data_IF_072656907069
#
_entry.id   IF_072656907069
#
_cell.length_a   1.000
_cell.length_b   1.000
_cell.length_c   1.000
_cell.angle_alpha   90.00
_cell.angle_beta   90.00
_cell.angle_gamma   90.00
#
_symmetry.space_group_name_H-M   'P 1'
#
loop_
_entity.id
_entity.type
_entity.pdbx_description
1 polymer ?
#
# COMPACT_ATOMS: atom_id res chain seq x y z
N UNK A 1 10.42 -7.31 -2.10
CA UNK A 1 9.05 -7.08 -2.52
C UNK A 1 9.19 -6.09 -3.52
N UNK A 2 10.11 -5.04 -2.97
CA UNK A 2 9.69 -3.53 -4.28
C UNK A 2 10.10 -4.26 -5.41
N UNK A 3 11.06 -5.19 -5.59
CA UNK A 3 11.40 -5.84 -7.25
C UNK A 3 9.65 -6.03 -8.20
N UNK A 4 8.66 -6.21 -7.43
CA UNK A 4 7.64 -6.47 -7.57
C UNK A 4 6.80 -5.20 -8.79
N UNK A 5 7.22 -4.22 -8.34
CA UNK A 5 6.50 -3.12 -8.57
C UNK A 5 7.10 -2.88 -10.41
N UNK A 6 8.34 -2.70 -10.51
CA UNK A 6 9.10 -3.18 -11.62
C UNK A 6 8.14 -3.87 -12.73
N UNK A 7 7.27 -4.62 -12.57
CA UNK A 7 6.61 -5.34 -13.15
C UNK A 7 5.66 -4.84 -13.40
N UNK A 8 4.96 -4.59 -12.58
CA UNK A 8 3.29 -3.97 -12.10
C UNK A 8 3.56 -2.99 -13.38
N UNK A 9 4.42 -1.75 -12.77
CA UNK A 9 4.10 -0.92 -13.69
C UNK A 9 4.79 -0.98 -15.36
N UNK A 10 4.71 -2.42 -15.81
CA UNK A 10 5.12 -2.44 -17.28
C UNK A 10 3.39 -3.03 -17.76
N UNK A 11 2.86 -2.72 -19.30
CA UNK A 11 2.28 -3.23 -19.20
C UNK A 11 2.11 -4.42 -20.34
N UNK A 12 3.46 -5.14 -20.44
CA UNK A 12 3.80 -6.27 -20.74
C UNK A 12 4.13 -7.37 -19.67
N UNK A 13 4.25 -6.57 -17.87
CA UNK A 13 4.89 -7.21 -16.79
C UNK A 13 5.92 -7.79 -17.15
N UNK A 14 7.02 -6.94 -17.86
CA UNK A 14 8.51 -7.74 -18.38
C UNK A 14 9.69 -6.65 -18.01
N UNK A 15 10.26 -7.53 -17.73
CA UNK A 15 11.78 -6.24 -17.39
C UNK A 15 12.76 -7.03 -17.59
N UNK A 16 13.84 -5.77 -18.22
CA UNK A 16 15.10 -5.97 -18.11
C UNK A 16 16.14 -5.92 -17.09
N UNK A 17 16.71 -6.89 -16.18
CA UNK A 17 17.97 -6.89 -15.15
C UNK A 17 19.43 -6.61 -16.14
N UNK A 18 20.14 -5.71 -15.66
CA UNK A 18 21.60 -5.40 -15.62
C UNK A 18 21.93 -5.01 -15.01
N UNK A 19 22.99 -5.48 -14.08
CA UNK A 19 23.89 -5.59 -12.76
C UNK A 19 25.41 -5.98 -13.06
N UNK A 20 25.90 -4.67 -11.91
CA UNK A 20 27.47 -4.94 -11.91
C UNK A 20 27.37 -5.37 -10.65
N UNK A 21 28.33 -6.25 -10.66
CA UNK A 21 28.63 -6.52 -8.90
C UNK A 21 30.12 -6.91 -8.96
N UNK A 22 30.70 -7.47 -7.29
CA UNK A 22 31.90 -7.84 -7.35
C UNK A 22 31.37 -9.12 -6.97
N UNK A 23 32.09 -10.33 -7.37
CA UNK A 23 32.01 -12.10 -7.26
C UNK A 23 33.87 -12.42 -7.19
N UNK A 24 34.41 -12.77 -6.51
CA UNK A 24 35.38 -13.41 -5.93
C UNK A 24 36.09 -12.36 -6.57
N UNK A 25 36.11 -11.15 -5.82
CA UNK A 25 37.10 -10.06 -6.08
C UNK A 25 36.99 -9.62 -7.41
N UNK A 26 36.20 -9.55 -8.37
CA UNK A 26 36.71 -9.58 -9.50
C UNK A 26 34.94 -8.90 -9.85
N UNK A 27 35.53 -8.13 -10.62
CA UNK A 27 33.66 -6.94 -11.44
C UNK A 27 33.39 -8.11 -12.03
N UNK A 28 31.90 -8.17 -12.04
CA UNK A 28 31.10 -9.55 -13.38
C UNK A 28 29.59 -8.85 -13.41
N UNK A 29 29.91 -8.29 -14.43
CA UNK A 29 28.25 -7.81 -15.54
C UNK A 29 27.44 -9.23 -15.34
N UNK A 30 25.71 -9.04 -15.22
CA UNK A 30 24.96 -9.88 -15.88
C UNK A 30 23.80 -9.19 -16.27
N UNK A 31 23.20 -9.48 -17.15
CA UNK A 31 21.88 -9.24 -17.83
C UNK A 31 21.26 -10.43 -18.30
N UNK A 32 19.83 -10.30 -17.73
CA UNK A 32 18.56 -11.01 -17.74
C UNK A 32 17.14 -10.38 -17.89
N UNK A 33 16.87 -11.06 -18.45
CA UNK A 33 14.90 -10.46 -19.01
C UNK A 33 14.06 -11.43 -18.18
N UNK A 34 13.42 -10.65 -17.61
CA UNK A 34 12.10 -11.49 -16.50
C UNK A 34 10.56 -11.31 -16.72
N UNK A 35 10.00 -11.98 -16.75
CA UNK A 35 8.47 -11.81 -16.84
C UNK A 35 7.25 -11.92 -15.73
N UNK A 36 6.42 -12.00 -15.78
CA UNK A 36 5.47 -12.43 -14.94
C UNK A 36 4.14 -12.10 -15.18
N UNK A 37 3.93 -13.58 -15.74
CA UNK A 37 2.22 -13.76 -16.62
C UNK A 37 1.65 -14.33 -15.76
N UNK A 38 0.93 -15.14 -16.44
CA UNK A 38 -0.49 -16.22 -15.54
C UNK A 38 -0.59 -17.47 -15.47
N UNK A 39 -0.35 -18.29 -15.06
CA UNK A 39 -0.15 -19.88 -15.20
C UNK A 39 -0.91 -20.61 -16.29
N UNK A 40 0.24 -21.18 -17.04
CA UNK A 40 -0.80 -21.67 -18.66
C UNK A 40 -0.17 -23.32 -18.56
N UNK A 41 -1.18 -24.02 -19.32
CA UNK A 41 -0.50 -25.40 -19.28
C UNK A 41 -0.13 -25.28 -21.44
N UNK A 42 0.42 -25.63 -21.71
CA UNK A 42 1.34 -25.96 -23.38
C UNK A 42 1.98 -27.19 -23.43
N UNK A 43 1.80 -28.08 -24.21
CA UNK A 43 2.23 -29.33 -24.39
C UNK A 43 2.35 -30.41 -23.42
N UNK A 44 1.06 -29.97 -22.82
CA UNK A 44 0.96 -31.31 -21.44
C UNK A 44 2.05 -31.01 -20.32
N UNK A 45 2.47 -29.67 -20.22
CA UNK A 45 3.43 -29.01 -19.02
C UNK A 45 2.59 -27.86 -18.55
N UNK A 46 2.75 -27.80 -17.18
CA UNK A 46 2.63 -26.71 -16.70
C UNK A 46 3.92 -25.51 -16.48
N UNK A 47 3.14 -24.49 -17.13
CA UNK A 47 4.25 -23.38 -16.76
C UNK A 47 3.88 -22.18 -15.54
N UNK A 48 4.42 -21.93 -14.57
CA UNK A 48 4.02 -21.32 -13.36
C UNK A 48 3.93 -19.45 -13.85
N UNK A 49 3.74 -18.59 -15.24
CA UNK A 49 3.82 -17.96 -15.34
C UNK A 49 4.96 -16.96 -15.03
N UNK A 50 6.30 -17.32 -14.54
CA UNK A 50 7.30 -16.91 -14.07
C UNK A 50 8.32 -17.37 -16.14
N UNK A 51 8.29 -16.11 -16.37
CA UNK A 51 9.32 -16.52 -17.36
C UNK A 51 10.56 -15.49 -17.74
N UNK A 52 11.82 -16.15 -18.21
CA UNK A 52 13.12 -15.73 -17.94
C UNK A 52 13.75 -15.73 -19.35
N UNK A 53 14.82 -15.00 -19.93
CA UNK A 53 15.67 -15.16 -20.66
C UNK A 53 16.69 -15.13 -20.55
N UNK A 54 17.73 -15.72 -21.18
CA UNK A 54 19.06 -15.55 -20.70
C UNK A 54 19.86 -16.45 -21.75
N UNK A 55 21.10 -17.32 -21.17
CA UNK A 55 21.74 -18.63 -21.36
C UNK A 55 21.13 -19.76 -21.00
N UNK A 56 20.75 -20.62 -22.25
CA UNK A 56 19.84 -21.73 -22.00
C UNK A 56 21.14 -23.17 -21.93
N UNK A 57 21.63 -22.83 -20.88
CA UNK A 57 22.79 -24.08 -21.08
C UNK A 57 22.42 -25.27 -20.31
N UNK A 58 21.61 -25.10 -19.24
CA UNK A 58 21.20 -26.69 -18.63
C UNK A 58 19.75 -26.84 -18.64
N UNK A 59 19.33 -26.11 -18.98
CA UNK A 59 17.30 -26.09 -19.13
C UNK A 59 16.95 -25.59 -17.97
N UNK A 60 18.10 -24.65 -17.18
CA UNK A 60 17.28 -23.52 -16.56
C UNK A 60 18.22 -22.30 -17.15
N UNK A 61 17.25 -20.97 -17.45
CA UNK A 61 17.76 -19.92 -18.04
C UNK A 61 19.05 -19.21 -16.81
N UNK A 62 20.28 -19.20 -17.38
CA UNK A 62 20.54 -18.29 -16.56
C UNK A 62 20.92 -16.92 -16.73
N UNK A 63 21.72 -15.88 -16.12
CA UNK A 63 21.79 -14.39 -16.77
C UNK A 63 22.96 -14.70 -18.35
N UNK A 64 23.05 -13.92 -18.94
CA UNK A 64 24.10 -13.43 -19.89
C UNK A 64 25.38 -12.38 -18.86
N UNK A 65 26.82 -13.05 -19.28
CA UNK A 65 27.43 -12.56 -18.26
C UNK A 65 28.46 -11.61 -19.24
N UNK A 66 29.36 -10.71 -18.64
CA UNK A 66 30.18 -9.80 -18.72
C UNK A 66 30.26 -9.32 -20.28
N UNK A 67 31.26 -9.18 -21.07
CA UNK A 67 31.01 -8.39 -22.66
C UNK A 67 29.65 -8.97 -22.99
N UNK A 68 29.28 -10.29 -23.36
CA UNK A 68 28.04 -10.28 -23.82
C UNK A 68 26.61 -9.43 -22.98
N UNK A 69 27.06 -9.73 -22.05
CA UNK A 69 26.14 -8.81 -21.17
C UNK A 69 25.82 -7.21 -21.66
N UNK A 70 27.33 -6.59 -21.63
CA UNK A 70 27.47 -5.27 -21.52
C UNK A 70 26.73 -5.09 -23.08
N UNK A 71 27.51 -5.93 -23.96
CA UNK A 71 26.74 -5.40 -25.87
C UNK A 71 25.17 -5.49 -25.87
N UNK A 72 24.54 -6.55 -25.31
CA UNK A 72 23.37 -6.91 -25.03
C UNK A 72 22.25 -5.57 -24.52
N UNK A 73 23.19 -4.65 -23.45
CA UNK A 73 22.50 -3.83 -22.57
C UNK A 73 22.88 -2.49 -23.60
N UNK A 74 23.87 -2.46 -24.42
CA UNK A 74 23.87 -1.53 -25.44
C UNK A 74 22.88 -1.34 -26.40
N UNK A 75 22.78 -2.61 -27.41
CA UNK A 75 21.62 -2.82 -27.82
C UNK A 75 20.77 -2.52 -27.85
N UNK A 76 20.10 -2.59 -26.03
CA UNK A 76 18.54 -2.01 -25.65
C UNK A 76 18.57 -0.80 -25.15
N UNK A 77 19.89 0.10 -25.36
CA UNK A 77 20.22 1.76 -25.07
C UNK A 77 20.22 1.76 -23.49
N UNK A 78 20.33 0.26 -22.48
CA UNK A 78 20.51 0.91 -21.33
C UNK A 78 21.71 1.59 -20.85
N UNK A 79 21.81 2.40 -20.33
CA UNK A 79 22.83 3.23 -19.58
C UNK A 79 24.04 2.23 -19.17
N UNK A 80 25.55 2.38 -20.02
CA UNK A 80 26.73 1.73 -19.49
C UNK A 80 27.36 1.89 -18.07
N UNK A 81 27.77 1.19 -17.45
CA UNK A 81 27.91 1.26 -15.74
C UNK A 81 29.69 1.59 -16.16
N UNK A 82 29.78 2.60 -15.26
CA UNK A 82 31.42 3.18 -15.23
C UNK A 82 32.40 2.58 -14.54
N UNK A 83 33.66 2.62 -14.66
CA UNK A 83 35.08 1.90 -15.02
C UNK A 83 34.84 1.15 -13.32
N UNK A 84 34.41 1.78 -12.13
CA UNK A 84 34.46 1.45 -11.13
C UNK A 84 32.98 1.70 -10.51
N UNK A 85 32.23 1.73 -10.86
CA UNK A 85 30.55 1.79 -10.59
C UNK A 85 29.97 0.40 -10.59
N UNK A 86 29.47 0.13 -9.50
CA UNK A 86 28.68 -0.94 -9.00
C UNK A 86 27.06 -1.05 -9.12
N UNK A 87 26.21 -1.74 -9.35
CA UNK A 87 24.90 -1.44 -9.14
C UNK A 87 23.93 -2.28 -10.08
N UNK A 88 22.60 -1.77 -10.00
CA UNK A 88 21.61 -2.44 -11.24
C UNK A 88 20.71 -1.39 -11.77
N UNK A 89 20.83 -1.42 -13.30
CA UNK A 89 19.95 -0.78 -14.26
C UNK A 89 17.99 -1.82 -13.88
N UNK A 90 17.32 -1.52 -14.09
CA UNK A 90 16.18 -2.14 -14.03
C UNK A 90 15.71 -1.33 -14.81
N UNK A 91 14.93 -1.77 -16.64
CA UNK A 91 14.31 -1.52 -17.63
C UNK A 91 12.99 -2.27 -17.89
N UNK A 92 11.90 -1.38 -17.44
CA UNK A 92 10.94 -1.78 -17.91
C UNK A 92 10.33 -1.53 -19.06
N UNK A 93 9.84 -2.61 -19.50
CA UNK A 93 9.17 -2.77 -21.33
C UNK A 93 7.97 -2.41 -21.02
N UNK A 94 7.23 -1.36 -22.09
CA UNK A 94 6.55 -1.00 -22.02
C UNK A 94 5.52 -0.33 -20.99
N UNK A 95 6.38 0.64 -20.59
CA UNK A 95 5.66 0.96 -18.93
C UNK A 95 4.64 2.09 -19.16
N UNK A 96 3.57 1.77 -17.99
CA UNK A 96 1.78 1.89 -17.80
C UNK A 96 2.05 3.51 -17.07
N UNK A 97 1.82 4.18 -17.58
CA UNK A 97 2.02 6.14 -17.66
C UNK A 97 0.98 6.69 -16.21
N UNK A 98 -0.07 5.50 -16.61
CA UNK A 98 -1.24 5.76 -15.82
C UNK A 98 -2.22 7.18 -16.12
N UNK A 99 -2.34 7.03 -17.65
CA UNK A 99 -3.10 8.00 -18.30
C UNK A 99 -2.22 9.13 -18.81
N UNK A 100 -0.93 9.79 -18.26
CA UNK A 100 -0.64 10.68 -18.02
C UNK A 100 0.55 10.41 -19.56
N UNK A 101 0.54 11.59 -20.35
CA UNK A 101 1.21 12.43 -21.35
C UNK A 101 3.07 11.43 -20.86
N UNK A 102 3.72 11.72 -21.69
CA UNK A 102 5.23 11.40 -21.39
C UNK A 102 6.20 12.29 -20.47
N UNK A 103 5.63 13.41 -20.78
CA UNK A 103 6.08 14.82 -20.29
C UNK A 103 5.35 15.05 -18.67
N UNK A 104 4.15 14.94 -18.63
CA UNK A 104 3.14 14.62 -17.13
C UNK A 104 3.65 13.44 -16.26
N UNK A 105 4.22 12.30 -17.30
CA UNK A 105 4.73 11.15 -16.37
C UNK A 105 6.62 11.53 -15.75
N UNK A 106 6.71 12.02 -16.38
CA UNK A 106 8.26 12.58 -15.86
C UNK A 106 8.17 13.64 -14.84
N UNK A 107 7.16 14.30 -14.89
CA UNK A 107 6.94 15.36 -14.32
C UNK A 107 6.63 14.54 -12.48
N UNK A 108 5.41 14.03 -12.83
CA UNK A 108 4.78 12.97 -11.94
C UNK A 108 6.30 12.23 -10.89
N UNK A 109 6.94 11.64 -11.68
CA UNK A 109 8.18 10.73 -11.26
C UNK A 109 9.28 12.11 -10.63
N UNK A 110 9.62 13.15 -11.05
CA UNK A 110 10.12 13.97 -10.13
C UNK A 110 9.78 14.67 -8.95
N UNK A 111 8.62 14.82 -8.93
CA UNK A 111 7.65 15.26 -7.95
C UNK A 111 7.20 14.50 -6.64
N UNK A 112 7.44 12.60 -7.06
CA UNK A 112 6.68 11.64 -6.39
C UNK A 112 8.26 11.51 -5.73
N UNK A 113 10.12 11.43 -6.36
CA UNK A 113 11.50 11.86 -5.79
C UNK A 113 11.26 12.69 -4.84
N UNK A 114 10.61 14.13 -5.24
CA UNK A 114 10.53 14.67 -3.60
C UNK A 114 9.70 14.29 -3.06
N UNK A 115 8.70 14.34 -2.79
CA UNK A 115 7.35 13.81 -1.74
C UNK A 115 7.88 12.81 -0.72
N UNK A 116 8.68 11.88 -1.24
CA UNK A 116 8.82 10.28 -0.95
C UNK A 116 10.10 10.25 -0.24
N UNK A 117 11.20 11.15 -0.73
CA UNK A 117 12.37 10.89 -0.95
C UNK A 117 13.48 12.06 0.10
N UNK A 118 12.59 13.23 0.06
CA UNK A 118 13.02 14.83 0.52
C UNK A 118 13.94 14.21 1.75
N UNK A 119 13.32 13.54 2.53
CA UNK A 119 15.10 13.63 3.97
C UNK A 119 16.28 13.05 3.66
N UNK A 120 16.32 11.96 2.55
CA UNK A 120 17.38 11.58 1.76
C UNK A 120 18.01 12.99 0.96
N UNK A 121 17.44 14.00 0.60
CA UNK A 121 17.65 14.99 -0.35
C UNK A 121 18.41 16.41 0.52
N UNK A 122 17.96 16.01 1.79
CA UNK A 122 18.10 17.09 2.39
C UNK A 122 20.09 16.76 3.24
N UNK A 123 20.84 17.93 2.58
CA UNK A 123 22.20 17.84 3.06
C UNK A 123 22.31 17.64 4.51
N UNK A 124 23.46 17.01 4.91
CA UNK A 124 23.54 16.40 6.47
C UNK A 124 24.60 17.93 6.40
N UNK A 125 24.91 18.26 8.05
CA UNK A 125 25.78 19.13 8.17
C UNK A 125 27.05 18.74 8.05
N UNK A 126 27.50 18.06 7.67
CA UNK A 126 29.05 17.89 7.04
C UNK A 126 28.85 18.49 5.66
N UNK A 127 27.99 18.58 5.18
CA UNK A 127 27.59 19.06 3.45
C UNK A 127 27.25 17.98 2.24
N UNK A 128 26.85 16.41 2.92
CA UNK A 128 27.04 15.52 2.19
C UNK A 128 25.47 15.24 2.08
N UNK A 129 24.98 15.05 0.71
CA UNK A 129 23.93 14.18 0.39
C UNK A 129 23.59 12.57 0.73
N UNK A 130 22.68 12.23 1.25
CA UNK A 130 22.34 10.95 1.77
C UNK A 130 22.58 10.37 0.55
N UNK A 131 22.11 10.99 -0.57
CA UNK A 131 21.06 9.86 -1.58
C UNK A 131 21.40 11.19 -3.10
N UNK A 132 21.83 10.64 -3.96
CA UNK A 132 21.66 11.44 -5.42
C UNK A 132 20.49 10.77 -6.24
N UNK A 133 19.51 11.96 -6.61
CA UNK A 133 18.34 11.21 -7.68
C UNK A 133 18.52 11.74 -8.69
N UNK A 134 18.77 11.45 -9.79
CA UNK A 134 18.34 12.42 -11.41
C UNK A 134 17.26 11.74 -12.12
N UNK A 135 16.45 12.67 -12.74
CA UNK A 135 15.33 12.44 -13.53
C UNK A 135 16.01 12.87 -14.89
N UNK A 136 16.10 11.80 -16.64
CA UNK A 136 15.83 11.81 -17.71
C UNK A 136 14.84 11.56 -18.44
N UNK A 137 14.80 12.52 -19.05
CA UNK A 137 13.98 12.24 -20.83
C UNK A 137 14.45 12.57 -21.84
N UNK A 138 14.45 11.55 -22.50
CA UNK A 138 14.94 11.24 -24.06
C UNK A 138 16.56 11.79 -23.84
N UNK A 139 16.97 11.44 -23.23
CA UNK A 139 18.73 11.61 -22.42
C UNK A 139 19.09 13.32 -22.12
N UNK A 140 18.22 14.13 -22.00
CA UNK A 140 18.23 15.39 -21.19
C UNK A 140 17.58 15.05 -19.50
N UNK A 141 18.74 15.87 -18.68
CA UNK A 141 18.26 15.42 -17.20
C UNK A 141 16.76 16.69 -16.98
N UNK A 142 16.36 15.97 -15.97
CA UNK A 142 15.04 16.94 -15.97
C UNK A 142 15.62 17.15 -14.25
N UNK A 143 15.21 18.73 -13.68
CA UNK A 143 15.29 18.85 -12.40
C UNK A 143 14.48 18.43 -11.94
N UNK A 144 14.87 17.75 -10.84
CA UNK A 144 13.98 17.51 -9.62
C UNK A 144 13.69 19.03 -8.94
N UNK A 145 12.49 19.73 -8.24
CA UNK A 145 12.46 20.95 -8.00
C UNK A 145 12.69 21.02 -6.71
N UNK A 146 13.12 22.27 -6.38
CA UNK A 146 13.83 22.73 -4.90
C UNK A 146 12.26 22.47 -3.63
N UNK A 147 12.44 22.01 -2.54
CA UNK A 147 12.21 22.09 -1.17
C UNK A 147 10.84 23.41 -1.44
N UNK A 148 11.27 24.51 -1.55
CA UNK A 148 11.05 25.81 -0.66
C UNK A 148 9.98 26.31 -2.30
N UNK A 149 9.94 25.40 -3.49
CA UNK A 149 9.03 25.95 -4.54
C UNK A 149 7.87 24.35 -4.21
N UNK A 150 7.50 23.73 -3.21
CA UNK A 150 6.39 23.22 -3.47
C UNK A 150 6.43 22.91 -1.32
N UNK A 151 5.51 24.34 -0.87
CA UNK A 151 4.54 24.57 -0.23
C UNK A 151 3.69 22.83 0.51
N UNK A 152 3.63 22.53 1.49
CA UNK A 152 3.94 22.81 2.70
C UNK A 152 5.27 21.80 3.14
N UNK A 153 6.35 21.60 1.55
CA UNK A 153 7.64 20.72 1.96
C UNK A 153 8.79 21.01 2.70
N UNK A 154 8.83 22.50 2.48
CA UNK A 154 9.82 23.47 3.24
C UNK A 154 9.91 23.52 5.18
N UNK A 155 8.18 23.18 4.89
CA UNK A 155 7.81 23.35 6.50
C UNK A 155 8.65 21.91 7.07
N UNK A 156 8.31 20.08 6.27
CA UNK A 156 8.51 19.13 6.92
C UNK A 156 10.04 19.59 6.67
N UNK A 157 10.72 19.72 6.22
CA UNK A 157 12.03 19.70 5.98
C UNK A 157 12.87 20.95 7.17
N UNK A 158 12.11 21.87 7.45
CA UNK A 158 12.57 22.92 8.57
C UNK A 158 12.26 21.88 10.02
N UNK A 159 10.89 21.02 9.84
CA UNK A 159 10.67 20.24 11.09
C UNK A 159 11.76 18.71 11.52
N UNK A 160 12.15 18.60 10.22
CA UNK A 160 12.95 17.81 10.50
C UNK A 160 14.67 17.76 10.54
N UNK A 161 15.18 19.05 10.15
CA UNK A 161 16.67 19.40 10.64
C UNK A 161 16.18 19.85 12.14
N UNK A 162 15.30 20.63 12.57
CA UNK A 162 15.20 20.93 14.31
C UNK A 162 15.47 19.64 15.05
N UNK A 163 14.96 18.63 14.16
CA UNK A 163 14.49 16.95 14.95
C UNK A 163 15.61 16.31 15.11
N UNK A 164 15.93 15.85 13.50
CA UNK A 164 16.53 14.97 13.35
C UNK A 164 18.68 15.49 13.28
N UNK A 165 18.24 16.50 12.72
CA UNK A 165 19.92 17.14 12.52
C UNK A 165 20.17 18.08 13.67
N UNK A 166 19.40 18.79 14.74
CA UNK A 166 19.78 18.93 15.61
C UNK A 166 20.15 20.56 15.45
N UNK A 167 19.41 21.06 14.18
CA UNK A 167 18.84 22.80 13.86
C UNK A 167 18.24 23.08 13.93
N UNK A 168 18.40 24.49 14.91
CA UNK A 168 17.14 26.03 15.51
C UNK A 168 16.56 26.72 13.65
N UNK A 169 16.06 25.88 12.95
CA UNK A 169 15.84 26.11 11.75
C UNK A 169 13.92 27.10 12.02
N UNK A 170 13.55 26.53 12.99
CA UNK A 170 12.43 26.76 13.21
C UNK A 170 11.98 27.47 14.94
N UNK A 171 11.51 28.67 14.99
CA UNK A 171 11.09 29.49 16.55
C UNK A 171 10.17 28.83 16.98
N UNK A 172 9.26 28.03 16.07
CA UNK A 172 7.83 27.78 16.62
C UNK A 172 7.76 26.53 16.71
N UNK A 173 9.47 25.81 16.37
CA UNK A 173 9.19 24.24 16.24
C UNK A 173 9.17 23.71 17.91
N UNK A 174 8.45 22.58 17.95
CA UNK A 174 8.15 21.61 19.61
C UNK A 174 8.52 20.16 19.32
N UNK A 175 9.54 19.96 20.12
CA UNK A 175 9.91 18.38 20.26
C UNK A 175 9.35 17.80 21.21
N UNK A 176 8.63 16.54 21.22
CA UNK A 176 7.93 15.81 22.29
C UNK A 176 8.35 14.29 21.93
N UNK A 177 8.94 13.57 23.01
CA UNK A 177 9.07 12.25 23.40
C UNK A 177 7.79 11.28 23.12
N UNK A 178 7.58 10.25 22.51
CA UNK A 178 6.70 9.07 22.30
C UNK A 178 7.30 8.20 22.82
N UNK A 179 6.66 7.97 24.19
CA UNK A 179 6.93 6.28 24.25
C UNK A 179 6.42 5.93 25.65
N UNK A 180 6.23 4.82 26.31
CA UNK A 180 6.08 4.15 27.87
C UNK A 180 6.78 4.70 28.95
N UNK A 181 5.70 4.81 30.00
CA UNK A 181 6.51 4.99 30.92
C UNK A 181 6.82 3.20 31.95
N UNK A 182 5.59 2.56 31.67
CA UNK A 182 5.11 1.11 32.48
C UNK A 182 5.77 0.22 31.46
N UNK A 183 5.72 -0.79 31.67
CA UNK A 183 6.91 -0.86 33.15
C UNK A 183 8.22 -0.54 33.28
N UNK A 184 8.57 -0.24 32.03
CA UNK A 184 10.15 0.57 32.23
C UNK A 184 9.41 2.13 31.20
N UNK A 185 10.32 2.64 31.65
CA UNK A 185 10.33 3.98 30.68
C UNK A 185 11.29 3.94 29.37
N UNK A 186 10.43 4.27 28.07
CA UNK A 186 11.14 3.83 26.54
C UNK A 186 10.66 4.87 26.18
N UNK A 187 11.74 5.72 25.27
CA UNK A 187 11.32 6.47 24.09
C UNK A 187 11.65 5.71 22.76
N UNK A 188 10.54 5.50 22.29
CA UNK A 188 9.91 5.15 21.09
C UNK A 188 10.60 5.56 19.63
N UNK A 189 10.39 7.22 19.91
CA UNK A 189 10.35 8.13 18.60
C UNK A 189 10.33 9.28 19.25
N UNK A 190 10.67 10.31 18.42
CA UNK A 190 10.59 11.85 18.74
C UNK A 190 9.27 12.49 18.10
N UNK A 191 8.60 12.99 17.73
CA UNK A 191 7.57 13.85 17.03
C UNK A 191 7.93 15.34 17.11
N UNK A 192 8.30 15.84 16.31
CA UNK A 192 8.38 17.56 15.67
C UNK A 192 7.56 17.94 15.22
N UNK A 193 6.86 19.24 15.83
CA UNK A 193 5.64 20.06 14.63
C UNK A 193 6.49 21.54 14.38
N UNK A 194 5.55 21.92 13.35
CA UNK A 194 6.03 23.37 13.22
C UNK A 194 4.54 24.09 12.40
N UNK A 195 3.54 25.09 13.28
CA UNK A 195 2.95 25.75 12.58
C UNK A 195 3.08 26.86 11.55
N UNK A 196 2.58 27.16 10.86
CA UNK A 196 2.56 28.49 9.45
C UNK A 196 1.72 28.82 8.76
N UNK A 197 1.40 30.09 8.24
CA UNK A 197 0.22 30.49 7.74
C UNK A 197 0.08 29.64 6.77
N UNK A 198 -0.84 29.44 6.19
CA UNK A 198 -1.56 28.85 5.00
C UNK A 198 -0.64 29.33 3.71
N UNK A 199 0.17 28.71 3.15
CA UNK A 199 0.29 28.81 2.02
C UNK A 199 -0.15 28.32 0.69
N UNK A 200 -0.35 29.27 -0.51
CA UNK A 200 -0.68 28.78 -2.08
C UNK A 200 0.41 27.70 -2.58
N UNK A 201 -0.70 26.43 -2.99
CA UNK A 201 -0.18 25.44 -3.76
C UNK A 201 0.30 25.76 -5.00
N UNK A 202 1.78 24.86 -5.30
CA UNK A 202 2.52 25.37 -6.15
C UNK A 202 1.43 24.44 -7.51
N UNK A 203 1.34 24.82 -8.79
CA UNK A 203 0.65 24.40 -9.95
C UNK A 203 1.58 23.24 -10.66
N UNK A 204 1.18 21.99 -10.42
CA UNK A 204 1.80 21.16 -10.96
C UNK A 204 1.14 20.61 -12.41
N UNK A 205 1.74 20.46 -13.45
CA UNK A 205 1.43 19.75 -14.60
C UNK A 205 1.86 18.45 -14.67
N UNK A 206 1.63 17.04 -13.56
CA UNK A 206 1.77 16.01 -13.52
C UNK A 206 0.48 15.08 -13.75
N UNK A 207 -0.53 15.50 -14.72
CA UNK A 207 -1.40 15.02 -15.03
C UNK A 207 -2.54 15.25 -14.53
N UNK A 208 -2.43 15.42 -12.78
CA UNK A 208 -3.53 15.33 -12.16
C UNK A 208 -4.87 16.47 -12.44
N UNK A 209 -5.95 16.37 -12.22
CA UNK A 209 -6.69 17.47 -12.87
C UNK A 209 -8.39 17.82 -11.66
N UNK A 210 -8.27 18.40 -10.70
CA UNK A 210 -8.87 18.01 -8.86
C UNK A 210 -10.24 18.78 -9.62
N UNK A 211 -10.56 18.76 -11.52
CA UNK A 211 -12.12 19.11 -11.71
C UNK A 211 -12.47 17.70 -12.45
N UNK A 212 -11.64 16.61 -12.91
CA UNK A 212 -11.79 15.69 -13.19
C UNK A 212 -11.55 14.29 -12.54
N UNK A 213 -12.73 13.66 -12.12
CA UNK A 213 -12.80 12.67 -11.30
C UNK A 213 -11.72 11.49 -11.77
N UNK A 214 -11.68 11.32 -12.78
CA UNK A 214 -10.84 10.38 -13.41
C UNK A 214 -9.33 10.71 -13.74
N UNK A 215 -9.51 11.94 -13.73
CA UNK A 215 -7.60 12.04 -13.67
C UNK A 215 -6.67 11.12 -12.93
N UNK A 216 -5.41 10.87 -13.07
CA UNK A 216 -4.34 10.35 -12.13
C UNK A 216 -4.44 11.13 -11.03
N UNK A 217 -4.17 10.79 -10.15
CA UNK A 217 -4.13 10.94 -8.81
C UNK A 217 -2.89 12.21 -8.68
N UNK A 218 -2.31 13.24 -8.06
CA UNK A 218 -1.16 14.21 -7.96
C UNK A 218 -0.38 13.20 -7.19
N UNK A 219 1.03 13.78 -7.56
CA UNK A 219 2.22 13.09 -6.80
C UNK A 219 2.40 13.85 -5.50
N UNK A 220 1.68 15.33 -5.31
CA UNK A 220 1.65 15.86 -4.28
C UNK A 220 0.43 14.85 -2.88
N UNK A 221 0.79 14.75 -1.75
CA UNK A 221 -0.21 14.45 -0.95
C UNK A 221 -1.22 15.68 -0.15
N UNK A 222 -0.41 16.43 -0.84
CA UNK A 222 -1.49 18.32 -0.38
C UNK A 222 -1.55 19.12 -1.89
N UNK A 223 -2.17 18.46 -2.80
CA UNK A 223 -2.05 19.54 -3.73
C UNK A 223 -3.43 20.21 -3.82
N UNK A 224 -5.00 19.23 -3.02
CA UNK A 224 -5.96 19.82 -2.78
C UNK A 224 -6.23 19.94 -1.00
N UNK A 225 -6.69 20.96 -0.53
CA UNK A 225 -6.64 20.85 0.72
C UNK A 225 -5.31 21.57 1.83
N UNK A 226 -5.48 21.43 3.58
CA UNK A 226 -4.86 22.18 4.34
C UNK A 226 -3.97 20.67 4.85
N UNK A 227 -2.23 21.61 5.31
CA UNK A 227 -1.33 20.53 5.72
C UNK A 227 -2.08 20.82 7.49
N UNK A 228 -1.90 19.20 7.21
CA UNK A 228 -2.37 18.95 8.75
C UNK A 228 -2.09 17.50 9.25
N UNK A 229 -0.87 17.31 8.56
CA UNK A 229 -0.23 15.76 8.69
C UNK A 229 1.16 15.76 9.10
N UNK A 230 1.81 14.50 10.23
CA UNK A 230 2.94 14.16 10.10
C UNK A 230 3.13 13.21 9.40
N UNK A 231 4.47 13.09 8.90
CA UNK A 231 5.68 12.81 8.10
C UNK A 231 6.28 11.68 9.08
N UNK A 232 5.84 10.19 8.75
CA UNK A 232 6.55 9.19 9.18
C UNK A 232 7.46 8.30 8.89
N UNK A 233 8.80 8.80 9.65
CA UNK A 233 10.06 8.47 9.60
C UNK A 233 10.72 7.06 10.44
N UNK A 234 11.57 6.34 9.96
CA UNK A 234 12.38 5.00 10.73
C UNK A 234 13.87 5.56 9.99
N UNK A 235 14.38 4.34 10.60
CA UNK A 235 16.36 4.20 10.67
C UNK A 235 16.57 4.57 8.67
N UNK A 236 16.20 4.06 8.29
CA UNK A 236 16.23 4.86 7.12
C UNK A 236 15.93 6.23 6.47
N UNK A 237 15.15 6.47 7.02
CA UNK A 237 14.75 7.87 6.92
C UNK A 237 14.21 7.84 5.61
N UNK A 238 13.25 7.28 5.15
CA UNK A 238 12.69 7.45 4.15
C UNK A 238 10.81 7.55 4.53
N UNK A 239 10.01 8.32 3.99
CA UNK A 239 8.76 8.89 4.06
C UNK A 239 8.14 7.40 3.75
N UNK A 240 7.45 6.80 5.30
CA UNK A 240 6.60 6.20 5.08
C UNK A 240 5.16 6.40 4.89
N UNK A 241 4.98 7.64 5.26
CA UNK A 241 3.41 8.06 5.58
C UNK A 241 3.12 9.63 6.16
N UNK A 242 2.44 10.20 5.32
CA UNK A 242 2.07 11.54 6.12
C UNK A 242 0.72 10.93 6.65
N UNK A 243 0.67 10.71 8.05
CA UNK A 243 -0.05 10.89 8.60
C UNK A 243 -1.28 11.69 9.05
N UNK A 244 -2.67 11.94 9.04
CA UNK A 244 -3.19 13.03 9.47
C UNK A 244 -3.76 12.99 10.88
N UNK A 245 -3.53 14.88 11.27
CA UNK A 245 -3.99 14.84 12.37
C UNK A 245 -5.02 15.81 11.97
N UNK A 246 -5.73 16.59 13.32
CA UNK A 246 -7.21 17.59 13.39
C UNK A 246 -6.09 18.79 12.67
N UNK A 247 -6.91 19.60 11.82
CA UNK A 247 -7.03 20.87 10.72
C UNK A 247 -6.84 21.90 12.37
N UNK A 248 -6.00 22.84 11.98
CA UNK A 248 -6.07 24.30 12.92
C UNK A 248 -7.50 24.31 13.37
N UNK A 249 -7.56 25.15 14.24
CA UNK A 249 -9.03 25.62 14.77
C UNK A 249 -8.93 27.25 13.78
N UNK A 250 -7.57 27.77 13.50
CA UNK A 250 -7.58 28.95 12.60
C UNK A 250 -7.38 28.37 11.36
N UNK A 251 -8.35 28.75 10.20
CA UNK A 251 -8.21 28.45 8.92
C UNK A 251 -7.26 28.73 8.20
N UNK A 252 -6.29 29.96 9.00
CA UNK A 252 -5.46 30.56 8.03
C UNK A 252 -3.75 30.09 8.78
N UNK A 253 -4.11 29.15 9.56
CA UNK A 253 -3.13 28.59 9.91
C UNK A 253 -3.11 26.58 9.48
N UNK A 254 -1.76 26.33 9.19
CA UNK A 254 -1.61 25.31 8.47
C UNK A 254 -0.24 24.60 9.87
N UNK A 255 -0.04 23.49 10.24
CA UNK A 255 0.58 22.59 10.65
C UNK A 255 1.23 21.27 10.09
N UNK A 256 2.35 21.28 10.13
CA UNK A 256 3.29 20.18 9.63
C UNK A 256 4.26 19.32 10.76
N UNK A 257 4.18 17.94 10.69
CA UNK A 257 4.98 17.21 11.96
C UNK A 257 5.88 16.28 11.15
N UNK A 258 6.79 15.69 11.76
CA UNK A 258 7.90 14.90 11.32
C UNK A 258 8.04 14.28 12.60
N UNK A 259 7.70 12.44 12.65
CA UNK A 259 7.86 11.24 13.49
C UNK A 259 9.64 10.67 13.29
N UNK A 260 10.04 10.70 14.14
CA UNK A 260 10.83 9.57 13.32
C UNK A 260 11.26 8.94 14.92
N UNK A 261 11.16 7.35 14.68
CA UNK A 261 11.13 6.09 15.59
C UNK A 261 12.31 6.29 15.66
N UNK A 262 12.53 6.12 17.19
CA UNK A 262 14.22 5.68 17.44
C UNK A 262 14.72 3.98 17.03
N UNK A 263 16.25 4.14 16.43
CA UNK A 263 17.06 3.32 16.17
C UNK A 263 16.88 2.07 16.82
N UNK A 264 16.60 1.88 18.35
CA UNK A 264 16.65 0.43 19.02
C UNK A 264 15.55 0.18 18.76
N UNK A 265 14.52 0.49 17.83
CA UNK A 265 13.40 -0.20 17.88
C UNK A 265 12.40 -0.36 16.38
N UNK A 266 13.81 0.64 15.41
CA UNK A 266 13.96 0.36 13.90
C UNK A 266 12.53 -1.39 13.65
N UNK A 267 13.58 -2.27 13.93
CA UNK A 267 12.95 -3.56 13.41
C UNK A 267 11.91 -4.25 13.74
N UNK A 268 11.00 -3.14 15.04
CA UNK A 268 9.73 -3.28 15.43
C UNK A 268 8.71 -2.53 13.60
N UNK A 269 8.96 -1.65 13.72
CA UNK A 269 8.56 -0.92 12.32
C UNK A 269 8.91 -1.26 11.13
N UNK A 270 10.05 -1.67 10.85
CA UNK A 270 10.02 -2.41 9.84
C UNK A 270 9.11 -3.50 9.13
N UNK A 271 8.85 -4.44 10.31
CA UNK A 271 8.36 -5.54 9.98
C UNK A 271 6.42 -4.79 10.20
N UNK A 272 6.17 -4.09 10.72
CA UNK A 272 4.60 -3.57 10.28
C UNK A 272 4.35 -2.67 9.31
N UNK A 273 5.24 -2.89 8.18
CA UNK A 273 5.22 -2.40 6.74
C UNK A 273 5.03 -3.30 6.24
N UNK A 274 4.08 -2.95 5.14
CA UNK A 274 3.36 -4.03 4.01
C UNK A 274 4.75 -4.01 3.23
N UNK A 275 4.74 -4.73 1.81
CA UNK A 275 5.51 -5.09 0.95
C UNK A 275 5.91 -3.74 -0.12
N UNK A 276 4.83 -2.46 0.09
CA UNK A 276 5.11 -1.25 -0.54
C UNK A 276 5.48 -0.59 0.56
N UNK A 277 5.56 -0.95 1.49
CA UNK A 277 6.89 0.15 2.83
C UNK A 277 6.17 1.80 2.62
N UNK A 278 4.99 1.83 2.97
CA UNK A 278 4.03 3.52 2.85
C UNK A 278 3.34 3.20 4.05
N UNK A 279 3.26 2.82 4.69
CA UNK A 279 2.10 2.28 5.65
C UNK A 279 2.94 1.07 7.44
N UNK A 280 1.92 1.92 8.01
CA UNK A 280 2.29 0.81 9.65
C UNK A 280 1.47 0.75 9.62
N UNK A 281 1.28 -0.58 9.15
CA UNK A 281 -0.17 -1.63 9.87
C UNK A 281 0.09 -2.35 10.63
N UNK A 282 -0.38 -2.08 12.15
CA UNK A 282 0.18 -3.08 13.61
C UNK A 282 -0.68 -4.30 13.14
N UNK A 283 -1.68 -4.41 12.54
CA UNK A 283 -2.94 -5.57 12.21
C UNK A 283 -1.95 -7.16 11.77
N UNK A 284 -0.92 -6.42 10.88
CA UNK A 284 -0.33 -7.47 9.87
C UNK A 284 0.69 -7.79 11.11
N UNK A 285 0.71 -7.56 12.03
CA UNK A 285 1.55 -7.80 13.27
C UNK A 285 1.50 -9.66 13.45
N UNK A 286 2.60 -10.33 13.95
CA UNK A 286 2.07 -11.82 14.80
C UNK A 286 2.66 -11.38 15.85
N UNK A 287 3.66 -10.92 16.46
CA UNK A 287 3.63 -10.52 18.38
C UNK A 287 3.01 -9.50 18.47
N UNK A 288 2.36 -9.86 19.70
CA UNK A 288 1.21 -9.00 20.44
C UNK A 288 1.81 -7.91 21.16
N UNK A 289 3.35 -8.01 21.55
CA UNK A 289 3.38 -7.36 21.99
C UNK A 289 4.40 -5.93 21.52
N UNK A 290 4.85 -6.54 19.82
CA UNK A 290 5.41 -5.48 18.92
C UNK A 290 4.39 -4.58 18.63
N UNK A 291 2.65 -5.17 18.18
CA UNK A 291 1.86 -4.73 17.73
C UNK A 291 0.96 -3.40 19.11
N UNK A 292 0.90 -3.75 20.00
CA UNK A 292 0.87 -3.10 21.10
C UNK A 292 1.63 -1.82 21.33
N UNK A 293 3.07 -2.00 21.17
CA UNK A 293 4.10 -1.07 20.67
C UNK A 293 3.47 0.11 19.69
N UNK A 294 3.57 -0.58 18.58
CA UNK A 294 2.96 0.42 17.46
C UNK A 294 1.88 1.07 17.45
N UNK A 295 0.68 0.54 17.87
CA UNK A 295 -0.40 0.94 17.93
C UNK A 295 -0.53 1.86 19.27
N UNK A 296 0.45 2.28 20.00
CA UNK A 296 0.70 3.14 21.19
C UNK A 296 1.53 4.27 20.27
N UNK A 297 2.31 4.45 19.78
CA UNK A 297 2.86 5.12 19.13
C UNK A 297 1.75 5.82 18.31
N UNK A 298 1.44 5.53 17.36
CA UNK A 298 0.43 6.05 16.30
C UNK A 298 -0.37 7.09 17.71
N UNK A 299 -1.19 6.10 18.50
CA UNK A 299 -2.24 6.96 19.39
C UNK A 299 -1.77 8.13 19.84
N UNK A 300 -0.04 7.91 20.20
CA UNK A 300 0.33 8.86 21.43
C UNK A 300 0.89 10.45 20.24
N UNK A 301 0.86 9.83 18.84
CA UNK A 301 1.18 10.80 17.96
C UNK A 301 -0.32 11.46 18.00
N UNK A 302 -1.68 11.31 17.05
CA UNK A 302 -2.36 11.59 17.60
C UNK A 302 -3.12 12.26 18.88
N UNK A 303 -2.66 11.70 19.86
CA UNK A 303 -3.06 12.55 21.40
C UNK A 303 -2.12 13.42 21.21
N UNK A 304 -0.67 13.74 20.62
CA UNK A 304 0.13 14.76 20.86
C UNK A 304 -0.36 16.17 19.93
N UNK A 305 -1.07 15.50 18.76
CA UNK A 305 -1.20 16.77 17.43
C UNK A 305 -2.45 17.31 17.96
N UNK A 306 -3.70 16.16 18.49
CA UNK A 306 -4.87 16.76 18.89
C UNK A 306 -4.81 17.64 20.07
N UNK A 307 -4.02 17.53 21.25
CA UNK A 307 -3.89 18.33 22.41
C UNK A 307 -2.90 19.64 22.00
N UNK A 308 -2.67 19.67 20.58
CA UNK A 308 -1.75 20.97 20.32
C UNK A 308 -2.97 21.54 19.12
N UNK A 309 -3.40 20.71 18.53
CA UNK A 309 -4.37 21.64 17.65
C UNK A 309 -5.86 21.25 17.31
N UNK A 310 -6.23 20.17 18.10
CA UNK A 310 -7.37 19.94 18.33
C UNK A 310 -8.09 20.87 19.18
N UNK A 311 -9.54 21.49 18.72
CA UNK A 311 -10.23 21.58 19.90
C UNK A 311 -11.83 20.99 19.26
N UNK A 312 -11.53 20.39 18.22
CA UNK A 312 -12.57 19.43 17.26
C UNK A 312 -12.07 18.31 17.11
N UNK A 313 -12.41 17.00 17.31
CA UNK A 313 -12.35 15.93 16.96
C UNK A 313 -13.08 15.87 15.26
N UNK A 314 -12.70 16.23 14.08
CA UNK A 314 -12.71 16.28 12.75
C UNK A 314 -12.83 14.82 13.09
N UNK A 315 -14.14 14.25 12.12
CA UNK A 315 -13.84 13.12 11.68
C UNK A 315 -13.21 12.59 10.55
N UNK A 316 -12.50 11.55 10.74
CA UNK A 316 -11.06 11.71 9.67
C UNK A 316 -11.94 11.43 8.34
N UNK A 317 -11.67 12.16 7.02
CA UNK A 317 -12.47 12.25 5.70
C UNK A 317 -12.37 10.51 5.56
N UNK A 318 -13.26 9.88 5.21
CA UNK A 318 -13.26 9.16 4.29
C UNK A 318 -13.01 9.68 3.10
N UNK A 319 -11.93 9.18 2.55
CA UNK A 319 -11.31 9.39 1.14
C UNK A 319 -9.75 9.81 1.37
N UNK A 320 -9.49 10.09 2.25
CA UNK A 320 -7.52 10.89 1.89
C UNK A 320 -7.18 9.41 1.47
N UNK A 321 -7.07 9.62 0.26
CA UNK A 321 -6.30 8.74 -0.77
C UNK A 321 -4.91 8.11 -0.25
N UNK A 322 -4.96 7.41 1.01
CA UNK A 322 -3.46 7.07 1.45
C UNK A 322 -3.15 6.30 -0.11
N UNK A 323 -1.49 5.78 0.04
CA UNK A 323 -1.05 5.42 -1.31
C UNK A 323 -1.29 3.82 -0.95
N UNK A 324 -1.62 3.71 0.63
CA UNK A 324 -2.20 1.99 0.79
C UNK A 324 -3.25 1.45 0.25
N UNK A 325 -4.21 2.49 -0.67
CA UNK A 325 -5.28 2.32 -1.43
C UNK A 325 -4.55 1.77 -2.50
N UNK A 326 -3.84 2.42 -3.14
CA UNK A 326 -2.67 1.97 -4.25
C UNK A 326 -2.45 0.67 -4.51
N UNK A 327 -1.39 0.68 -3.25
CA UNK A 327 -0.81 -0.79 -2.87
C UNK A 327 -1.75 -1.70 -2.73
N UNK A 328 -3.23 -1.52 -2.25
CA UNK A 328 -3.85 -2.97 -1.91
C UNK A 328 -4.57 -3.04 -2.82
N UNK A 329 -4.27 -2.43 -3.86
CA UNK A 329 -5.33 -2.44 -5.45
C UNK A 329 -4.07 -3.67 -5.89
N UNK A 330 -2.57 -2.69 -6.13
CA UNK A 330 -1.21 -3.98 -6.79
C UNK A 330 -1.18 -5.12 -6.12
N UNK A 331 -1.16 -4.78 -4.59
CA UNK A 331 -1.60 -6.21 -4.04
C UNK A 331 -2.63 -7.15 -4.54
N UNK A 332 -3.74 -6.84 -5.12
CA UNK A 332 -4.64 -7.80 -5.62
C UNK A 332 -4.20 -8.11 -7.21
N UNK A 333 -3.50 -7.10 -8.09
CA UNK A 333 -3.07 -7.24 -9.13
C UNK A 333 -1.79 -8.33 -9.38
N UNK A 334 -1.40 -8.78 -8.40
CA UNK A 334 -0.31 -9.65 -7.85
C UNK A 334 -0.88 -10.58 -7.51
N UNK A 335 -1.56 -11.19 -8.11
CA UNK A 335 -1.62 -13.08 -8.31
C UNK A 335 -0.71 -13.93 -8.12
N UNK A 336 -0.06 -13.70 -7.73
CA UNK A 336 1.57 -14.41 -7.59
C UNK A 336 0.89 -15.13 -6.05
N UNK A 337 0.59 -16.39 -6.44
CA UNK A 337 0.68 -17.65 -5.68
C UNK A 337 0.08 -17.23 -3.71
N UNK A 338 -0.90 -17.71 -3.34
CA UNK A 338 -0.96 -17.49 -1.99
C UNK A 338 0.18 -17.82 -1.01
N UNK A 339 0.88 -17.26 -0.44
CA UNK A 339 1.99 -17.06 0.08
C UNK A 339 0.71 -16.95 1.70
N UNK A 340 0.95 -18.02 2.57
CA UNK A 340 0.22 -18.47 3.44
C UNK A 340 0.18 -17.16 4.67
N UNK A 341 -0.35 -15.66 3.85
CA UNK A 341 -0.83 -14.80 5.11
C UNK A 341 -2.23 -15.70 5.07
N UNK A 342 -2.48 -15.16 6.27
CA UNK A 342 -3.56 -15.03 7.50
C UNK A 342 -4.25 -14.45 6.90
N UNK A 343 -5.81 -14.56 6.75
CA UNK A 343 -6.60 -13.90 5.51
C UNK A 343 -7.26 -12.34 6.49
N UNK A 344 -7.24 -11.71 6.26
CA UNK A 344 -7.63 -10.21 6.55
C UNK A 344 -9.33 -10.60 7.20
N UNK A 345 -9.51 -11.09 8.72
CA UNK A 345 -10.45 -10.84 9.22
C UNK A 345 -11.29 -9.56 9.08
N UNK A 346 -12.15 -9.60 8.16
CA UNK A 346 -13.56 -8.50 8.21
C UNK A 346 -13.32 -8.01 9.79
N UNK A 347 -13.63 -6.60 9.90
CA UNK A 347 -13.11 -5.78 11.32
C UNK A 347 -14.77 -6.47 11.70
N UNK A 348 -14.41 -6.92 13.23
CA UNK A 348 -14.86 -6.80 13.83
C UNK A 348 -15.46 -5.70 14.58
N UNK A 349 -16.05 -5.04 14.97
CA UNK A 349 -15.97 -3.77 15.94
C UNK A 349 -15.49 -4.31 17.28
N UNK A 350 -14.65 -3.18 18.23
CA UNK A 350 -14.22 -3.42 19.13
C UNK A 350 -15.07 -3.00 20.13
N UNK A 351 -14.82 -4.47 20.89
CA UNK A 351 -16.03 -4.97 22.11
C UNK A 351 -15.38 -3.83 23.45
N UNK A 352 -16.07 -2.89 23.26
CA UNK A 352 -16.35 -1.73 24.27
C UNK A 352 -18.21 -2.15 24.63
N UNK A 353 -18.56 -3.08 25.11
CA UNK A 353 -19.63 -3.04 25.97
C UNK A 353 -19.53 -4.27 26.64
N UNK A 354 -19.92 -4.99 27.93
CA UNK A 354 -20.18 -6.42 28.44
C UNK A 354 -21.55 -6.70 27.53
N UNK A 355 -21.52 -7.71 27.16
CA UNK A 355 -22.12 -8.61 26.82
C UNK A 355 -23.63 -8.66 25.19
N UNK A 356 -22.68 -8.21 24.00
CA UNK A 356 -23.69 -8.99 22.49
C UNK A 356 -22.26 -10.27 22.32
N UNK A 357 -22.87 -11.34 22.54
CA UNK A 357 -22.29 -12.33 21.73
C UNK A 357 -22.35 -12.18 20.25
N UNK A 358 -21.95 -12.05 19.15
CA UNK A 358 -22.15 -12.25 17.84
C UNK A 358 -21.77 -13.34 17.09
N UNK A 359 -22.38 -14.04 15.90
CA UNK A 359 -22.10 -14.96 14.95
C UNK A 359 -20.27 -14.57 14.33
N UNK A 360 -19.61 -15.19 14.29
CA UNK A 360 -18.57 -14.65 13.62
C UNK A 360 -18.40 -15.26 12.23
N UNK A 361 -17.99 -14.63 10.91
CA UNK A 361 -17.66 -15.19 9.60
C UNK A 361 -16.14 -15.05 9.49
N UNK A 362 -15.72 -15.71 8.39
CA UNK A 362 -14.06 -15.88 8.21
C UNK A 362 -13.92 -16.67 6.93
N UNK A 363 -13.02 -15.28 6.07
CA UNK A 363 -12.99 -15.77 4.81
C UNK A 363 -11.91 -17.13 4.73
N UNK A 364 -11.95 -18.05 4.03
CA UNK A 364 -11.44 -19.37 4.07
C UNK A 364 -10.46 -19.32 2.76
N UNK A 365 -10.96 -19.03 1.43
CA UNK A 365 -9.60 -19.08 0.60
C UNK A 365 -11.03 -19.03 -1.05
N UNK A 366 -10.49 -18.02 -2.09
CA UNK A 366 -11.12 -17.89 -2.90
C UNK A 366 -10.37 -18.18 -4.33
N UNK A 367 -11.20 -19.06 -5.39
CA UNK A 367 -10.18 -19.30 -7.01
C UNK A 367 -10.63 -18.32 -7.78
N UNK A 368 -10.20 -18.26 -8.92
CA UNK A 368 -11.15 -17.60 -9.82
C UNK A 368 -10.41 -18.40 -11.28
N UNK A 369 -11.65 -18.98 -12.02
CA UNK A 369 -11.77 -19.34 -13.08
C UNK A 369 -11.99 -18.74 -14.04
N UNK A 370 -11.48 -19.13 -15.55
CA UNK A 370 -11.86 -18.54 -16.73
C UNK A 370 -12.95 -19.35 -17.77
N UNK A 371 -14.18 -19.27 -17.46
CA UNK A 371 -15.08 -20.10 -17.99
C UNK A 371 -15.70 -19.33 -19.45
N UNK A 372 -15.47 -19.92 -20.97
CA UNK A 372 -16.18 -18.85 -21.71
C UNK A 372 -16.01 -17.94 -21.78
N UNK A 373 -14.49 -17.16 -21.41
CA UNK A 373 -14.30 -15.65 -21.58
C UNK A 373 -14.94 -14.56 -20.35
N UNK A 374 -15.51 -15.48 -19.31
CA UNK A 374 -16.26 -15.31 -18.46
C UNK A 374 -15.33 -15.37 -17.20
N UNK A 375 -15.25 -14.29 -16.27
CA UNK A 375 -14.95 -14.95 -14.83
C UNK A 375 -15.44 -15.64 -13.58
N UNK A 376 -15.23 -16.73 -13.20
CA UNK A 376 -15.91 -17.84 -12.65
C UNK A 376 -15.05 -17.76 -11.31
N UNK A 377 -15.63 -16.33 -10.52
CA UNK A 377 -15.19 -16.55 -8.37
C UNK A 377 -15.50 -17.18 -7.92
N UNK A 378 -15.09 -18.09 -6.99
CA UNK A 378 -15.25 -18.74 -5.66
C UNK A 378 -14.70 -18.27 -4.86
N UNK A 379 -15.77 -18.19 -3.17
CA UNK A 379 -15.20 -17.94 -2.70
C UNK A 379 -15.75 -18.86 -1.37
N UNK A 380 -14.61 -19.25 -0.09
CA UNK A 380 -14.97 -20.04 0.39
C UNK A 380 -15.11 -19.39 2.03
N UNK A 381 -16.11 -19.39 2.92
CA UNK A 381 -16.60 -19.06 4.25
C UNK A 381 -16.78 -19.74 5.55
N UNK A 382 -16.37 -19.61 6.19
CA UNK A 382 -16.78 -19.90 7.60
C UNK A 382 -17.79 -19.47 8.37
N UNK A 383 -18.75 -19.99 8.86
CA UNK A 383 -19.89 -19.28 9.58
C UNK A 383 -19.86 -19.73 11.08
N UNK A 384 -19.49 -19.40 12.17
CA UNK A 384 -19.36 -19.57 13.27
C UNK A 384 -20.83 -19.19 14.37
N UNK A 385 -21.54 -19.53 14.64
CA UNK A 385 -22.87 -18.96 15.51
C UNK A 385 -22.25 -19.21 16.73
N UNK A 386 -23.08 -18.26 17.45
CA UNK A 386 -23.23 -17.82 19.17
C UNK A 386 -23.71 -19.13 19.81
N UNK A 387 -22.81 -18.95 20.84
CA UNK A 387 -22.79 -20.52 21.43
C UNK A 387 -24.34 -20.24 22.41
N UNK A 388 -24.78 -21.43 22.58
CA UNK A 388 -26.42 -21.10 23.20
C UNK A 388 -27.26 -20.43 22.06
N UNK A 389 -27.58 -19.61 21.07
CA UNK A 389 -28.21 -19.58 20.22
C UNK A 389 -28.89 -20.19 18.56
N UNK A 390 -29.54 -20.56 18.74
CA UNK A 390 -30.40 -22.02 17.24
C UNK A 390 -30.04 -21.37 16.58
N UNK A 391 -30.19 -19.94 16.39
CA UNK A 391 -30.54 -19.00 14.77
C UNK A 391 -30.05 -17.97 14.62
N UNK A 392 -29.52 -18.12 13.41
CA UNK A 392 -28.40 -16.86 12.43
C UNK A 392 -29.25 -16.68 11.15
N UNK A 393 -29.02 -15.65 11.07
CA UNK A 393 -29.21 -14.94 9.73
C UNK A 393 -27.76 -14.56 8.94
N UNK A 394 -27.36 -15.28 7.70
CA UNK A 394 -26.13 -14.53 7.15
C UNK A 394 -26.89 -13.90 5.51
N UNK A 395 -26.82 -12.80 5.61
CA UNK A 395 -26.43 -12.04 4.08
C UNK A 395 -24.95 -12.05 3.79
N UNK A 396 -25.09 -12.61 2.31
CA UNK A 396 -24.08 -12.51 1.52
C UNK A 396 -24.48 -11.23 0.26
N UNK A 397 -23.60 -10.48 -0.18
CA UNK A 397 -23.64 -10.21 -1.41
C UNK A 397 -22.31 -9.72 -1.85
N UNK A 398 -22.49 -9.72 -3.43
CA UNK A 398 -21.04 -9.86 -4.39
C UNK A 398 -21.25 -8.34 -5.34
N UNK A 399 -19.92 -7.97 -5.05
CA UNK A 399 -20.43 -6.84 -6.04
C UNK A 399 -18.79 -6.44 -6.71
N UNK A 400 -18.81 -5.42 -7.19
CA UNK A 400 -17.15 -4.73 -7.99
C UNK A 400 -16.37 -4.35 -6.72
N UNK A 401 -15.52 -4.35 -6.81
CA UNK A 401 -14.25 -3.74 -5.42
C UNK A 401 -13.97 -2.14 -6.41
N UNK A 402 -14.49 -1.04 -5.49
CA UNK A 402 -14.21 -0.04 -5.91
C UNK A 402 -13.22 0.48 -4.42
N UNK A 403 -12.18 1.03 -4.92
CA UNK A 403 -11.16 1.75 -4.02
C UNK A 403 -11.19 0.71 -2.77
N UNK A 404 -11.20 -0.38 -2.91
CA UNK A 404 -11.02 -1.56 -1.65
C UNK A 404 -12.30 -1.38 -0.71
N UNK A 405 -13.21 -1.01 -0.70
CA UNK A 405 -14.25 -0.61 0.39
C UNK A 405 -15.57 -0.69 0.01
N UNK A 406 -16.14 -0.15 -1.37
CA UNK A 406 -17.45 0.06 -1.90
C UNK A 406 -17.80 -1.39 -2.62
N UNK A 407 -18.93 -1.58 -2.07
CA UNK A 407 -19.37 -3.01 -2.79
C UNK A 407 -21.00 -2.11 -3.82
N UNK A 408 -20.13 -2.36 -5.19
CA UNK A 408 -21.24 -1.50 -6.01
C UNK A 408 -21.31 -2.58 -7.59
N UNK A 409 -22.55 -2.84 -7.29
CA UNK A 409 -23.29 -3.99 -8.41
C UNK A 409 -24.15 -3.06 -9.88
N UNK A 410 -23.50 -2.03 -9.82
CA UNK A 410 -24.41 -1.07 -11.49
C UNK A 410 -23.16 -1.02 -12.12
N UNK A 411 -21.88 -1.40 -11.67
CA UNK A 411 -20.60 -1.29 -12.87
C UNK A 411 -20.25 -2.68 -13.31
N UNK A 412 -21.09 -3.77 -13.52
CA UNK A 412 -21.20 -4.67 -14.43
C UNK A 412 -22.29 -5.31 -14.59
N UNK A 413 -23.10 -5.21 -15.43
CA UNK A 413 -24.44 -5.76 -15.66
C UNK A 413 -24.38 -7.07 -16.09
N UNK A 414 -22.82 -8.11 -16.19
CA UNK A 414 -22.96 -9.31 -15.73
C UNK A 414 -22.75 -10.09 -14.82
N UNK A 415 -22.47 -9.23 -13.77
CA UNK A 415 -22.15 -9.30 -12.43
C UNK A 415 -23.75 -10.31 -11.60
N UNK A 416 -23.27 -12.15 -11.74
CA UNK A 416 -24.26 -12.78 -10.78
C UNK A 416 -23.86 -13.60 -10.34
N UNK A 417 -24.50 -13.97 -9.07
CA UNK A 417 -24.20 -15.02 -7.77
C UNK A 417 -24.92 -15.83 -8.58
N UNK A 418 -23.59 -17.16 -9.06
CA UNK A 418 -24.64 -18.01 -9.55
C UNK A 418 -25.21 -19.43 -8.13
N UNK A 419 -24.25 -19.29 -7.40
CA UNK A 419 -24.31 -20.70 -6.46
C UNK A 419 -24.23 -19.87 -5.18
N UNK A 420 -25.12 -20.75 -4.32
CA UNK A 420 -24.49 -20.20 -2.77
C UNK A 420 -25.14 -21.65 -2.04
N UNK A 421 -23.82 -22.12 -1.23
CA UNK A 421 -24.33 -23.41 -0.50
C UNK A 421 -23.59 -23.64 0.82
N UNK A 422 -24.33 -23.83 1.80
CA UNK A 422 -24.23 -24.28 3.30
C UNK A 422 -24.22 -25.38 3.54
N UNK A 423 -22.72 -25.71 3.65
CA UNK A 423 -22.77 -27.34 4.00
C UNK A 423 -22.84 -28.59 2.75
N UNK A 424 -22.70 -27.66 1.93
CA UNK A 424 -22.99 -28.74 0.76
C UNK A 424 -24.45 -28.42 -0.03
N UNK A 425 -25.72 -28.01 1.03
CA UNK A 425 -27.31 -27.55 0.89
C UNK A 425 -27.14 -26.43 -0.23
N UNK A 426 -27.88 -26.21 -1.33
CA UNK A 426 -27.85 -24.90 -2.39
C UNK A 426 -28.69 -23.94 -1.43
N UNK A 427 -28.89 -23.26 -1.34
CA UNK A 427 -29.49 -21.72 -1.06
C UNK A 427 -29.51 -20.94 -2.10
N UNK A 428 -31.01 -20.21 -1.73
CA UNK A 428 -31.72 -19.91 -2.88
C UNK A 428 -31.08 -18.27 -3.24
N UNK A 429 -30.46 -17.77 -4.71
CA UNK A 429 -29.65 -16.71 -5.09
C UNK A 429 -30.79 -15.59 -5.72
N UNK A 430 -30.52 -14.29 -5.31
CA UNK A 430 -30.94 -13.15 -5.57
C UNK A 430 -30.45 -12.16 -6.20
N UNK A 431 -29.95 -11.93 -7.81
CA UNK A 431 -29.42 -11.47 -8.49
C UNK A 431 -27.77 -11.49 -7.86
N UNK A 432 -27.16 -10.45 -7.40
CA UNK A 432 -25.81 -10.14 -7.17
C UNK A 432 -25.94 -10.84 -5.11
N UNK A 433 -27.09 -11.21 -4.38
CA UNK A 433 -27.45 -11.43 -3.41
C UNK A 433 -27.80 -12.85 -2.66
N UNK A 434 -27.61 -13.50 -1.59
CA UNK A 434 -27.87 -14.03 -0.67
C UNK A 434 -28.69 -14.15 0.57
N UNK A 435 -29.72 -14.53 0.73
CA UNK A 435 -30.48 -14.59 2.37
C UNK A 435 -30.21 -15.95 2.80
N UNK A 436 -29.68 -16.47 3.81
CA UNK A 436 -29.94 -17.81 4.60
C UNK A 436 -29.97 -17.84 5.62
N UNK A 437 -30.93 -18.31 6.64
CA UNK A 437 -31.15 -18.28 7.60
C UNK A 437 -30.35 -20.36 8.19
N UNK A 438 -29.62 -20.36 9.30
CA UNK A 438 -28.70 -21.19 9.63
C UNK A 438 -29.69 -21.39 10.94
N UNK A 439 -29.45 -23.13 10.89
CA UNK A 439 -29.43 -23.16 12.52
C UNK A 439 -28.78 -24.41 13.00
N UNK A 440 -29.06 -24.18 14.22
CA UNK A 440 -27.62 -24.98 14.98
C UNK A 440 -26.71 -24.77 15.54
N UNK A 441 -26.09 -25.35 16.71
CA UNK A 441 -24.70 -24.83 17.28
C UNK A 441 -23.25 -24.92 16.84
N UNK A 442 -23.54 -25.31 14.92
CA UNK A 442 -22.58 -25.80 14.60
C UNK A 442 -21.74 -24.81 13.40
N UNK A 443 -20.60 -25.29 13.35
CA UNK A 443 -19.83 -24.27 11.89
C UNK A 443 -20.62 -24.50 11.01
N UNK A 444 -20.78 -23.84 9.92
CA UNK A 444 -21.34 -23.67 8.24
C UNK A 444 -19.92 -23.39 7.59
N UNK A 445 -19.67 -24.42 6.56
CA UNK A 445 -18.82 -23.89 5.10
C UNK A 445 -20.05 -23.19 4.36
N UNK A 446 -19.71 -22.32 4.33
CA UNK A 446 -20.48 -21.52 2.91
C UNK A 446 -19.21 -21.46 1.48
N UNK A 447 -20.05 -21.97 0.78
CA UNK A 447 -19.40 -21.65 -0.67
C UNK A 447 -20.16 -21.03 -1.80
N UNK A 448 -19.54 -19.69 -2.28
CA UNK A 448 -20.06 -18.85 -3.16
C UNK A 448 -19.55 -19.08 -4.75
N UNK A 449 -20.18 -18.74 -5.53
CA UNK A 449 -19.74 -18.58 -6.80
C UNK A 449 -20.64 -17.59 -7.90
N UNK A 450 -19.78 -16.75 -8.37
CA UNK A 450 -19.93 -15.66 -9.17
C UNK A 450 -19.44 -15.59 -10.50
N UNK A 451 -20.30 -14.89 -11.20
CA UNK A 451 -19.79 -14.76 -12.53
C UNK A 451 -19.81 -13.07 -13.00
N UNK A 452 -18.43 -12.87 -13.35
CA UNK A 452 -18.70 -11.60 -14.32
C UNK A 452 -18.21 -11.54 -15.36
N UNK A 453 -18.26 -10.43 -16.33
CA UNK A 453 -17.67 -10.61 -17.92
C UNK A 453 -16.87 -9.39 -17.58
N UNK A 454 -16.46 -8.45 -16.80
CA UNK A 454 -15.64 -7.54 -16.75
C UNK A 454 -14.02 -8.42 -15.57
N UNK A 455 -12.88 -7.86 -16.13
CA UNK A 455 -11.45 -8.04 -15.34
C UNK A 455 -11.31 -7.25 -13.97
N UNK A 456 -12.60 -7.05 -13.54
CA UNK A 456 -12.96 -6.38 -12.52
C UNK A 456 -12.58 -7.49 -11.18
N UNK A 457 -11.92 -7.28 -10.07
CA UNK A 457 -12.23 -7.19 -8.94
C UNK A 457 -13.64 -7.79 -7.85
N UNK A 458 -13.91 -8.88 -7.49
CA UNK A 458 -15.02 -9.00 -6.83
C UNK A 458 -14.78 -9.15 -5.25
N UNK A 459 -15.74 -7.96 -4.86
CA UNK A 459 -15.81 -7.93 -3.30
C UNK A 459 -16.99 -9.04 -2.82
N UNK A 460 -16.69 -9.59 -1.66
CA UNK A 460 -17.46 -10.28 -1.06
C UNK A 460 -17.81 -10.09 0.52
N UNK A 461 -19.14 -9.64 0.88
CA UNK A 461 -19.78 -9.26 1.57
C UNK A 461 -20.73 -10.14 2.11
N UNK A 462 -20.09 -11.17 3.74
CA UNK A 462 -20.70 -11.79 4.44
C UNK A 462 -21.04 -11.36 5.82
N UNK A 463 -21.91 -11.26 6.14
CA UNK A 463 -22.60 -10.97 7.31
C UNK A 463 -23.21 -11.79 7.95
N UNK A 464 -23.09 -11.88 9.42
CA UNK A 464 -23.90 -12.85 9.58
C UNK A 464 -24.87 -12.21 11.07
N UNK A 465 -25.85 -12.31 11.58
CA UNK A 465 -26.93 -11.38 12.40
C UNK A 465 -28.00 -12.97 13.23
N UNK A 466 -28.05 -12.16 14.55
CA UNK A 466 -29.14 -12.79 14.91
C UNK A 466 -30.33 -12.51 14.80
N UNK A 467 -30.95 -13.24 14.38
CA UNK A 467 -32.69 -12.61 13.90
C UNK A 467 -33.07 -11.80 14.55
N UNK A 468 -34.24 -10.72 13.85
CA UNK A 468 -34.54 -9.26 14.72
C UNK A 468 -36.12 -10.18 15.28
N UNK A 469 -35.86 -9.77 16.44
CA UNK A 469 -36.94 -10.35 17.31
C UNK A 469 -36.58 -10.92 18.58
N UNK A 470 -35.71 -11.82 18.71
CA UNK A 470 -34.68 -11.91 19.97
C UNK A 470 -34.80 -10.83 20.87
N UNK A 471 -35.19 -10.21 21.52
CA UNK A 471 -34.88 -9.10 22.63
C UNK A 471 -34.46 -10.07 23.73
N UNK A 472 -33.61 -9.80 24.80
CA UNK A 472 -32.95 -10.75 26.15
C UNK A 472 -33.77 -10.61 26.82
N UNK A 473 -34.51 -11.90 27.22
CA UNK A 473 -35.18 -12.22 28.57
C UNK A 473 -33.80 -13.04 28.88
N UNK A 474 -33.43 -12.30 30.42
CA UNK A 474 -32.80 -12.69 31.30
C UNK A 474 -31.42 -12.38 31.91
#
# INVERSE_FOLDING_TARGET
FGKTIAYVVSQSNAVIIHSRTVHDGKPTTRLIGAAIGQRFISDRRNYTGRHWWGVNATGVPLPVEDEAAEQLADLLGMPPFQEDELGTNIMVIAPDLGQRTPDQAVTFLCESVLWHLWPKLVARPDGVLPMHCSVRHNGEEVMIPDFASRPPLERFVEAYKDLVLGEESSLTFQKRAIGRTVPKKMTLGHLGTVPFAREQRASVDDGHDPLNEDAPPSASPFAEGAAHHVALLRGPELVIDYWPGPIAADPAIEWVGVFRAADEFDSIFARAEPPTHDAWNPDTMDHRGEKNILRKVLRDIQKAVNERWGTTIAPMPEGAASTAGIADILGHLVLGKAGQGKGRSVRSPSPSSPGTLRPTVSFIESTVDIVDGLHLSRAVFEVVPVTGREQMVVNVRVGVAIDGQVLDTSLDETLQLLTATVNGNPVRVDGTAAHVLLNGPVRHRMVLEAVNAGRMSLLWDVEAKLPDGVMNEG
#
